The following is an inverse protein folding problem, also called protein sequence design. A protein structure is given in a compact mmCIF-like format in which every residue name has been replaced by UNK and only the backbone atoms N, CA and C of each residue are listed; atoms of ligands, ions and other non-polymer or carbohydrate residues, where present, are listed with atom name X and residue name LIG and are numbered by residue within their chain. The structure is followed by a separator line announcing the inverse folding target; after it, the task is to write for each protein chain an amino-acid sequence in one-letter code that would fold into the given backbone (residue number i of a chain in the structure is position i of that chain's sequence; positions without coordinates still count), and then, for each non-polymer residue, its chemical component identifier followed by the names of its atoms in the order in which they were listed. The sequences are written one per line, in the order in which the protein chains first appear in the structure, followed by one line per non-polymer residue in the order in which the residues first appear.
data_IF_726722892261
#
_entry.id   IF_726722892261
#
_cell.length_a   1.000
_cell.length_b   1.000
_cell.length_c   1.000
_cell.angle_alpha   90.00
_cell.angle_beta   90.00
_cell.angle_gamma   90.00
#
_symmetry.space_group_name_H-M   'P 1'
#
loop_
_entity.id
_entity.type
_entity.pdbx_description
1 polymer ?
#
# COMPACT_ATOMS: atom_id res chain seq x y z
N UNK A 1 -6.78 9.05 -19.27
CA UNK A 1 -7.41 10.11 -20.64
C UNK A 1 -6.55 10.44 -21.59
N UNK A 2 -5.21 10.97 -21.40
CA UNK A 2 -4.18 11.17 -22.00
C UNK A 2 -4.12 9.61 -23.01
N UNK A 3 -4.22 8.21 -22.16
CA UNK A 3 -4.08 7.20 -23.30
C UNK A 3 -5.38 7.17 -24.07
N UNK A 4 -6.35 7.19 -23.85
CA UNK A 4 -7.36 7.33 -25.02
C UNK A 4 -7.34 8.47 -26.34
N UNK A 5 -6.86 9.79 -25.64
CA UNK A 5 -6.14 10.18 -26.84
C UNK A 5 -5.35 10.31 -27.31
N UNK A 6 -4.29 10.01 -26.94
CA UNK A 6 -2.98 9.64 -27.78
C UNK A 6 -3.06 8.49 -29.02
N UNK A 7 -4.49 7.68 -28.53
CA UNK A 7 -4.26 6.38 -28.85
C UNK A 7 -5.41 6.39 -30.18
N UNK A 8 -6.33 7.66 -29.77
CA UNK A 8 -6.75 7.89 -31.38
C UNK A 8 -6.36 8.68 -32.31
N UNK A 9 -5.07 9.28 -31.85
CA UNK A 9 -3.73 10.15 -32.76
C UNK A 9 -3.42 8.82 -33.80
N UNK A 10 -3.57 7.58 -33.49
CA UNK A 10 -2.01 6.83 -34.16
C UNK A 10 -2.42 6.92 -35.38
N UNK A 11 -3.60 6.51 -35.90
CA UNK A 11 -4.28 6.30 -37.61
C UNK A 11 -3.18 7.48 -38.13
N UNK A 12 -3.61 8.94 -37.44
CA UNK A 12 -2.84 10.23 -38.42
C UNK A 12 -1.40 9.97 -38.16
N UNK A 13 -0.54 9.93 -36.78
CA UNK A 13 1.06 9.82 -36.71
C UNK A 13 1.07 8.45 -35.50
N UNK A 14 2.18 7.89 -36.59
CA UNK A 14 2.79 6.45 -35.88
C UNK A 14 3.28 6.31 -34.91
N UNK A 15 3.72 7.72 -34.19
CA UNK A 15 4.59 7.96 -33.20
C UNK A 15 3.38 7.73 -32.05
N UNK A 16 2.25 7.67 -32.13
CA UNK A 16 1.93 7.60 -30.62
C UNK A 16 1.23 5.89 -30.61
N UNK A 17 1.89 5.19 -31.45
CA UNK A 17 1.83 4.12 -31.25
C UNK A 17 2.45 3.41 -29.89
N UNK A 18 3.47 4.04 -29.65
CA UNK A 18 4.41 3.83 -28.36
C UNK A 18 3.25 3.94 -27.35
N UNK A 19 2.19 4.98 -26.95
CA UNK A 19 1.31 4.72 -26.12
C UNK A 19 0.33 3.49 -25.42
N UNK A 20 0.30 2.19 -26.67
CA UNK A 20 -0.31 1.00 -26.67
C UNK A 20 0.50 -0.02 -25.69
N UNK A 21 1.79 0.37 -25.66
CA UNK A 21 2.71 -0.50 -25.46
C UNK A 21 2.43 -0.38 -23.27
N UNK A 22 1.99 -0.81 -22.19
CA UNK A 22 1.87 -0.87 -21.01
C UNK A 22 2.90 -0.60 -20.19
N UNK A 23 3.97 -1.49 -20.34
CA UNK A 23 5.58 -0.93 -19.86
C UNK A 23 5.60 1.12 -20.03
N UNK A 24 5.61 1.27 -21.47
CA UNK A 24 5.87 2.79 -21.29
C UNK A 24 5.00 3.66 -20.58
N UNK A 25 3.41 3.11 -20.40
CA UNK A 25 2.66 3.87 -19.70
C UNK A 25 2.72 3.94 -18.13
N UNK A 26 3.46 2.24 -17.80
CA UNK A 26 3.99 2.29 -16.33
C UNK A 26 4.61 3.13 -15.93
N UNK A 27 6.16 3.32 -17.29
CA UNK A 27 7.03 4.26 -16.76
C UNK A 27 6.51 5.59 -16.65
N UNK A 28 5.79 6.04 -17.56
CA UNK A 28 5.06 7.31 -17.43
C UNK A 28 4.05 7.56 -16.19
N UNK A 29 3.74 6.96 -15.70
CA UNK A 29 2.89 6.97 -14.79
C UNK A 29 3.79 6.94 -12.92
N UNK A 30 4.94 6.39 -13.28
CA UNK A 30 5.93 6.76 -12.10
C UNK A 30 6.10 7.79 -12.62
N UNK A 31 6.72 8.28 -13.24
CA UNK A 31 7.08 9.90 -13.25
C UNK A 31 6.16 11.22 -13.36
N UNK A 32 5.45 10.97 -13.80
CA UNK A 32 3.79 11.54 -13.65
C UNK A 32 3.56 11.89 -12.06
N UNK A 33 3.50 10.42 -11.29
CA UNK A 33 2.72 10.53 -9.69
C UNK A 33 4.44 11.06 -9.35
N UNK A 34 5.10 10.88 -9.46
CA UNK A 34 6.66 11.56 -8.65
C UNK A 34 6.93 13.10 -8.90
N UNK A 35 6.51 13.51 -10.52
CA UNK A 35 6.71 15.16 -10.22
C UNK A 35 5.56 15.59 -9.85
N UNK A 36 4.01 15.15 -9.93
CA UNK A 36 2.99 16.01 -9.12
C UNK A 36 3.29 15.82 -7.70
N UNK A 37 3.70 14.79 -7.15
CA UNK A 37 4.09 14.95 -5.42
C UNK A 37 5.08 15.86 -5.15
N UNK A 38 5.98 16.03 -6.09
CA UNK A 38 7.32 17.11 -6.00
C UNK A 38 6.84 18.21 -6.35
N UNK A 39 5.91 18.83 -7.47
CA UNK A 39 4.94 20.08 -7.73
C UNK A 39 4.18 20.41 -5.81
N UNK A 40 3.37 19.77 -5.61
CA UNK A 40 2.19 19.78 -4.28
C UNK A 40 2.96 19.25 -3.44
N UNK A 41 3.64 18.85 -2.91
CA UNK A 41 4.35 18.74 -1.79
C UNK A 41 4.93 19.44 -0.96
N UNK A 42 5.90 20.52 -1.59
CA UNK A 42 6.62 21.32 -0.82
C UNK A 42 5.14 22.63 -0.91
N UNK A 43 4.19 23.13 -1.59
CA UNK A 43 3.35 24.06 -0.60
C UNK A 43 2.62 23.18 0.06
N UNK A 44 1.98 22.22 0.14
CA UNK A 44 0.91 21.70 0.84
C UNK A 44 2.00 21.48 2.65
N UNK A 45 3.04 21.04 2.56
CA UNK A 45 3.88 20.94 3.73
C UNK A 45 3.78 22.06 4.64
N UNK A 46 4.22 23.51 3.24
CA UNK A 46 4.26 24.45 4.04
C UNK A 46 2.71 25.00 4.60
N UNK A 47 1.44 25.07 4.32
CA UNK A 47 0.21 25.19 4.25
C UNK A 47 0.12 24.47 5.47
N UNK A 48 0.63 22.85 5.60
CA UNK A 48 0.09 22.54 6.83
C UNK A 48 1.00 23.15 8.15
N UNK A 49 2.29 23.40 7.98
CA UNK A 49 3.01 23.68 8.86
C UNK A 49 2.62 24.89 9.30
N UNK A 50 1.94 26.18 8.57
CA UNK A 50 1.40 27.19 8.83
C UNK A 50 -0.30 27.40 9.66
N UNK A 51 -0.52 26.51 9.16
CA UNK A 51 -1.85 25.64 10.21
C UNK A 51 -1.71 24.69 11.27
N UNK A 52 -0.49 24.73 11.89
CA UNK A 52 0.11 23.99 12.63
C UNK A 52 -0.93 22.60 13.01
N UNK A 53 -1.08 21.91 11.61
CA UNK A 53 -1.63 20.62 11.19
C UNK A 53 -0.51 19.46 11.84
N UNK A 54 -0.36 19.21 12.54
CA UNK A 54 0.80 18.64 13.66
C UNK A 54 0.00 17.52 14.28
N UNK A 55 0.43 16.36 14.14
CA UNK A 55 0.02 15.04 14.49
C UNK A 55 0.57 14.90 16.32
N UNK A 56 -0.53 14.81 17.60
CA UNK A 56 -0.48 14.39 18.60
C UNK A 56 0.58 13.28 18.35
N UNK A 57 1.77 13.72 19.11
CA UNK A 57 2.95 12.31 19.47
C UNK A 57 2.43 11.65 20.95
N UNK A 58 2.33 10.38 21.00
CA UNK A 58 2.31 9.05 22.12
C UNK A 58 3.43 9.93 23.10
N UNK A 59 2.99 9.66 24.16
CA UNK A 59 3.64 10.08 25.34
C UNK A 59 4.08 9.22 26.06
N UNK A 60 3.67 7.72 25.72
CA UNK A 60 4.24 6.57 26.06
C UNK A 60 5.31 6.12 25.02
N UNK A 61 5.96 7.04 24.20
CA UNK A 61 6.62 6.90 23.39
C UNK A 61 8.28 6.84 24.01
N UNK A 62 9.00 6.71 23.07
CA UNK A 62 10.67 7.13 23.52
C UNK A 62 10.86 8.87 23.52
N UNK A 63 11.50 9.30 24.49
CA UNK A 63 11.33 10.67 24.86
C UNK A 63 11.64 11.68 24.19
N UNK A 64 13.28 11.21 23.17
CA UNK A 64 13.21 11.52 21.78
C UNK A 64 12.78 11.85 20.84
N UNK A 65 11.31 10.97 20.19
CA UNK A 65 10.21 11.10 19.80
C UNK A 65 9.59 12.71 20.44
N UNK A 66 9.07 13.16 21.75
CA UNK A 66 8.64 14.17 21.66
C UNK A 66 9.46 15.10 21.36
N UNK A 67 10.73 15.24 21.88
CA UNK A 67 11.31 16.26 21.32
C UNK A 67 11.61 16.72 19.69
N UNK A 68 12.53 15.90 19.33
CA UNK A 68 12.67 16.04 17.62
C UNK A 68 11.71 16.27 16.84
N UNK A 69 10.07 15.18 17.15
CA UNK A 69 9.05 15.17 15.98
C UNK A 69 8.01 16.28 16.37
N UNK A 70 8.09 17.10 17.53
CA UNK A 70 7.50 17.87 18.19
C UNK A 70 7.04 19.01 16.67
N UNK A 71 6.02 19.64 15.95
CA UNK A 71 5.89 20.28 15.34
C UNK A 71 5.79 20.19 14.01
N UNK A 72 6.22 18.45 13.32
CA UNK A 72 6.14 18.44 12.03
C UNK A 72 4.66 17.74 11.99
N UNK A 73 4.54 18.41 10.64
CA UNK A 73 3.00 18.10 9.77
C UNK A 73 2.53 17.09 9.84
N UNK A 74 1.76 16.49 9.76
CA UNK A 74 0.55 15.22 9.46
C UNK A 74 -0.38 15.14 8.38
N UNK A 75 -0.74 13.89 7.51
CA UNK A 75 -2.00 14.03 6.95
C UNK A 75 -0.72 14.03 5.62
N UNK A 76 0.34 13.37 5.16
CA UNK A 76 0.88 13.41 4.35
C UNK A 76 0.29 12.61 2.91
N UNK A 77 -0.09 11.77 3.80
CA UNK A 77 -0.75 10.38 2.43
C UNK A 77 -1.64 11.59 1.38
N UNK A 78 -2.25 12.49 1.99
CA UNK A 78 -3.14 13.41 0.75
C UNK A 78 -2.19 13.61 -0.60
N UNK A 79 -1.07 14.09 -0.11
CA UNK A 79 0.10 14.07 -1.40
C UNK A 79 0.17 12.82 -2.21
N UNK A 80 0.43 11.86 -1.49
CA UNK A 80 0.45 10.44 -2.30
C UNK A 80 -0.49 10.40 -3.37
N UNK A 81 -2.21 10.41 -1.95
CA UNK A 81 -3.20 9.64 -2.96
C UNK A 81 -3.40 11.14 -4.15
N UNK A 82 -3.23 12.17 -4.03
CA UNK A 82 -3.18 13.12 -5.36
C UNK A 82 -2.36 12.84 -6.38
N UNK A 83 -1.09 12.61 -5.82
CA UNK A 83 -0.35 11.62 -7.48
C UNK A 83 -1.13 10.28 -7.64
N UNK A 84 -1.38 9.71 -6.98
CA UNK A 84 -1.59 8.29 -7.45
C UNK A 84 -2.94 8.53 -8.52
N UNK A 85 -3.64 9.28 -7.63
CA UNK A 85 -5.22 9.30 -8.92
C UNK A 85 -4.89 9.93 -9.74
N UNK A 86 -4.16 10.93 -10.25
CA UNK A 86 -4.01 11.94 -11.29
C UNK A 86 -3.38 11.10 -12.21
N UNK A 87 -1.99 10.50 -11.89
CA UNK A 87 -1.32 9.90 -12.51
C UNK A 87 -2.11 8.15 -13.10
N UNK A 88 -2.57 7.60 -12.26
CA UNK A 88 -3.65 6.66 -13.20
C UNK A 88 -4.97 7.34 -14.03
N UNK A 89 -5.26 8.39 -14.29
CA UNK A 89 -6.42 8.66 -14.61
C UNK A 89 -5.89 9.36 -15.90
N UNK A 90 -4.87 9.63 -15.77
CA UNK A 90 -4.06 10.16 -17.45
C UNK A 90 -3.60 9.10 -17.99
N UNK A 91 -3.01 8.12 -17.63
CA UNK A 91 -2.18 6.86 -18.37
C UNK A 91 -2.79 5.69 -17.80
N UNK A 92 -4.15 5.25 -17.39
CA UNK A 92 -4.68 3.56 -17.34
C UNK A 92 -5.83 4.01 -18.21
N UNK A 93 -6.44 3.04 -19.05
CA UNK A 93 -7.52 3.09 -19.38
C UNK A 93 -8.23 2.50 -18.69
N UNK A 94 -9.06 3.41 -18.80
CA UNK A 94 -11.00 4.25 -17.90
C UNK A 94 -11.55 3.35 -18.24
N UNK A 95 -11.72 2.39 -19.70
CA UNK A 95 -12.48 1.28 -19.31
C UNK A 95 -12.82 0.06 -18.64
N UNK A 96 -11.14 0.03 -18.04
CA UNK A 96 -10.79 -1.20 -17.38
C UNK A 96 -11.58 -1.20 -16.31
N UNK A 97 -12.19 -1.75 -15.48
CA UNK A 97 -13.34 -2.03 -14.30
C UNK A 97 -12.40 -1.85 -13.27
N UNK A 98 -11.30 -2.65 -13.11
CA UNK A 98 -10.79 -3.04 -12.13
C UNK A 98 -9.77 -1.75 -11.61
N UNK A 99 -9.81 -0.87 -13.04
CA UNK A 99 -8.53 0.49 -12.77
C UNK A 99 -9.84 1.33 -11.22
N UNK A 100 -11.14 1.24 -11.50
CA UNK A 100 -11.76 2.10 -10.87
C UNK A 100 -12.64 1.32 -9.77
N UNK A 101 -12.01 -0.01 -9.08
CA UNK A 101 -11.94 -0.70 -8.70
C UNK A 101 -10.91 -0.38 -7.41
N UNK A 102 -9.79 -0.19 -7.94
CA UNK A 102 -8.62 0.22 -7.08
C UNK A 102 -8.61 1.94 -6.50
N UNK A 103 -9.46 2.68 -7.78
CA UNK A 103 -9.72 4.27 -7.44
C UNK A 103 -10.34 4.18 -6.26
N UNK A 104 -11.82 3.70 -5.95
CA UNK A 104 -12.69 3.16 -5.28
C UNK A 104 -12.32 3.19 -3.37
N UNK A 105 -11.55 2.20 -3.71
CA UNK A 105 -10.22 1.81 -2.72
C UNK A 105 -9.55 2.87 -2.35
N UNK A 106 -8.54 3.16 -2.54
CA UNK A 106 -7.38 3.90 -2.43
C UNK A 106 -8.27 5.57 -1.99
N UNK A 107 -9.21 5.74 -2.84
CA UNK A 107 -9.86 6.83 -2.17
C UNK A 107 -10.48 7.22 -0.68
N UNK A 108 -11.59 5.24 -0.78
CA UNK A 108 -12.24 5.06 0.31
C UNK A 108 -11.69 4.99 1.64
N UNK A 109 -10.34 4.33 1.62
CA UNK A 109 -9.52 4.31 2.88
C UNK A 109 -8.62 5.23 3.25
N UNK A 110 -8.72 6.17 1.95
CA UNK A 110 -7.81 7.25 2.58
C UNK A 110 -8.72 8.82 2.89
N UNK A 111 -10.07 8.49 2.36
CA UNK A 111 -10.67 9.28 3.56
C UNK A 111 -11.48 8.96 4.76
N UNK A 112 -11.59 7.57 4.89
CA UNK A 112 -11.35 7.01 6.24
C UNK A 112 -10.52 7.49 7.61
N UNK A 113 -8.94 6.96 6.53
CA UNK A 113 -7.82 7.58 7.36
C UNK A 113 -7.93 9.41 7.84
N UNK A 114 -8.03 10.01 6.58
CA UNK A 114 -8.50 11.69 6.65
C UNK A 114 -8.99 11.88 7.95
N UNK A 115 -10.19 11.17 7.89
CA UNK A 115 -11.20 11.68 9.27
C UNK A 115 -10.83 11.08 10.71
N UNK A 116 -9.88 9.90 10.92
CA UNK A 116 -8.79 9.82 11.79
C UNK A 116 -8.18 10.63 11.91
N UNK A 117 -7.20 11.06 10.85
CA UNK A 117 -6.30 12.25 10.90
C UNK A 117 -6.60 13.61 11.66
N UNK A 118 -7.96 13.93 10.81
CA UNK A 118 -8.50 15.06 11.55
C UNK A 118 -9.05 15.62 13.13
N UNK A 119 -9.78 14.39 12.90
CA UNK A 119 -10.05 13.41 14.91
C UNK A 119 -9.21 13.75 15.62
N UNK A 120 -7.83 13.59 15.30
CA UNK A 120 -6.62 13.34 16.18
C UNK A 120 -6.32 14.98 16.32
N UNK A 121 -6.37 15.46 15.70
CA UNK A 121 -5.91 17.17 15.29
C UNK A 121 -6.77 18.18 16.32
N UNK A 122 -8.23 17.80 15.80
CA UNK A 122 -8.80 18.50 16.60
C UNK A 122 -9.29 18.22 18.31
N UNK A 123 -8.94 16.93 18.52
CA UNK A 123 -9.25 16.50 20.08
C UNK A 123 -7.43 16.77 20.52
N UNK A 124 -6.22 16.79 19.98
CA UNK A 124 -5.35 17.39 20.53
C UNK A 124 -4.86 15.82 20.87
N UNK A 125 -5.28 14.58 21.09
CA UNK A 125 -4.88 13.43 21.54
C UNK A 125 -4.67 12.38 20.29
N UNK A 126 -3.80 11.39 20.62
CA UNK A 126 -3.62 10.39 19.72
C UNK A 126 -4.55 8.83 19.63
N UNK A 127 -6.06 9.21 20.16
CA UNK A 127 -7.10 8.08 20.04
C UNK A 127 -7.68 8.58 18.69
N UNK A 128 -8.19 9.66 18.22
CA UNK A 128 -8.47 9.32 17.18
C UNK A 128 -10.15 9.09 16.79
N UNK A 129 -10.23 8.65 16.10
CA UNK A 129 -11.58 7.77 15.46
C UNK A 129 -11.64 6.38 16.76
N UNK A 130 -12.76 6.35 17.44
CA UNK A 130 -12.95 5.02 17.92
C UNK A 130 -12.38 3.92 16.82
N UNK A 131 -11.98 2.70 17.60
CA UNK A 131 -11.57 1.63 16.63
C UNK A 131 -12.51 0.59 16.41
N UNK A 132 -13.41 0.76 17.39
CA UNK A 132 -14.80 0.32 16.72
C UNK A 132 -15.65 0.89 15.24
N UNK A 133 -15.71 2.00 15.26
CA UNK A 133 -15.77 3.07 14.17
C UNK A 133 -14.94 2.68 12.83
N UNK A 134 -13.63 2.64 13.52
CA UNK A 134 -12.38 3.12 12.32
C UNK A 134 -12.41 1.15 11.34
N UNK A 135 -12.77 0.17 12.31
CA UNK A 135 -13.14 -1.18 11.95
C UNK A 135 -14.00 -1.24 11.30
N UNK A 136 -15.56 -0.58 11.40
CA UNK A 136 -16.43 -0.69 10.59
C UNK A 136 -16.28 -0.21 9.30
N UNK A 137 -15.89 0.78 9.41
CA UNK A 137 -15.55 1.68 7.74
C UNK A 137 -14.74 0.70 7.57
N UNK A 138 -13.77 0.15 7.60
CA UNK A 138 -13.00 -0.79 6.95
C UNK A 138 -13.60 -1.73 6.63
N UNK A 139 -14.47 -2.26 7.29
CA UNK A 139 -14.99 -3.48 6.54
C UNK A 139 -16.37 -3.46 5.79
N UNK A 140 -17.23 -2.42 5.80
CA UNK A 140 -17.23 -1.60 4.67
C UNK A 140 -17.03 -1.63 3.46
N UNK A 141 -15.54 -0.83 3.41
CA UNK A 141 -15.35 -0.74 2.47
C UNK A 141 -14.49 -2.00 1.52
N UNK A 142 -13.96 -2.80 2.46
CA UNK A 142 -13.72 -4.06 1.90
C UNK A 142 -15.49 -4.82 1.76
N UNK A 143 -16.18 -4.85 1.95
CA UNK A 143 -16.67 -5.84 1.51
C UNK A 143 -17.77 -5.38 0.37
N UNK A 144 -17.56 -3.75 0.13
CA UNK A 144 -17.85 -3.29 -1.35
C UNK A 144 -16.53 -3.84 -2.04
N UNK A 145 -15.63 -3.43 -1.96
CA UNK A 145 -14.73 -3.94 -2.95
C UNK A 145 -14.72 -5.45 -3.27
N UNK A 146 -15.30 -6.55 -2.18
CA UNK A 146 -14.86 -7.96 -2.57
C UNK A 146 -16.74 -8.34 -3.86
N UNK A 147 -17.50 -7.11 -3.36
CA UNK A 147 -18.97 -7.47 -4.03
C UNK A 147 -19.03 -6.66 -5.22
N UNK A 148 -17.95 -5.85 -5.85
CA UNK A 148 -17.77 -4.93 -6.81
C UNK A 148 -16.44 -6.41 -7.65
N UNK A 149 -15.54 -6.99 -6.85
CA UNK A 149 -14.65 -8.11 -7.66
C UNK A 149 -15.55 -9.10 -7.78
N UNK A 150 -16.59 -9.53 -7.09
CA UNK A 150 -17.51 -10.94 -7.24
C UNK A 150 -18.18 -10.36 -8.56
N UNK A 151 -18.99 -9.27 -8.65
CA UNK A 151 -20.12 -8.79 -9.87
C UNK A 151 -19.43 -8.95 -11.34
N UNK A 152 -17.77 -8.16 -11.16
CA UNK A 152 -17.09 -8.07 -12.82
C UNK A 152 -16.10 -8.77 -12.69
N UNK A 153 -15.39 -9.75 -12.05
CA UNK A 153 -14.42 -10.44 -12.22
C UNK A 153 -15.09 -12.08 -12.72
N UNK A 154 -14.14 -12.85 -13.34
CA UNK A 154 -14.66 -14.19 -13.80
C UNK A 154 -14.68 -14.98 -12.20
N UNK A 155 -16.03 -15.67 -12.29
CA UNK A 155 -16.36 -16.19 -10.93
C UNK A 155 -15.83 -17.33 -10.68
N UNK A 156 -14.81 -18.35 -11.56
CA UNK A 156 -14.00 -19.29 -11.43
C UNK A 156 -12.89 -19.31 -10.59
N UNK A 157 -12.14 -18.08 -11.14
CA UNK A 157 -10.29 -17.71 -10.56
C UNK A 157 -10.53 -16.91 -9.62
N UNK A 158 -11.73 -16.50 -8.79
CA UNK A 158 -12.16 -15.51 -7.81
C UNK A 158 -11.83 -16.15 -6.39
N UNK A 159 -13.12 -17.19 -5.85
CA UNK A 159 -13.14 -18.47 -5.35
C UNK A 159 -11.61 -19.04 -5.10
N UNK A 160 -10.65 -19.11 -5.94
CA UNK A 160 -9.37 -19.79 -5.84
C UNK A 160 -8.00 -19.03 -5.15
N UNK A 161 -7.71 -20.25 -4.05
CA UNK A 161 -6.27 -19.79 -3.62
C UNK A 161 -5.16 -20.43 -3.72
N UNK A 162 -4.22 -19.79 -4.99
CA UNK A 162 -3.18 -19.88 -5.19
C UNK A 162 -1.98 -19.73 -4.58
N UNK A 163 -1.09 -21.22 -3.84
CA UNK A 163 -0.43 -21.41 -2.60
C UNK A 163 1.20 -21.41 -3.22
N UNK A 164 2.40 -20.07 -3.54
CA UNK A 164 3.51 -20.05 -3.99
C UNK A 164 3.70 -21.33 -3.48
N UNK A 165 4.99 -21.64 -4.20
CA UNK A 165 5.92 -23.07 -3.99
C UNK A 165 5.36 -24.03 -4.34
N UNK A 166 4.34 -24.44 -4.51
CA UNK A 166 3.12 -25.60 -4.58
C UNK A 166 2.15 -25.79 -6.33
N UNK A 167 3.24 -25.97 -7.06
CA UNK A 167 2.44 -25.61 -8.44
C UNK A 167 1.11 -26.44 -8.48
N UNK A 168 0.96 -27.46 -7.88
CA UNK A 168 -0.68 -28.24 -8.61
C UNK A 168 -1.74 -28.02 -7.04
N UNK A 169 -1.24 -27.46 -6.04
CA UNK A 169 -2.42 -26.97 -5.12
C UNK A 169 -3.18 -25.71 -5.22
N UNK A 170 -4.08 -25.88 -5.77
CA UNK A 170 -5.08 -24.81 -5.72
C UNK A 170 -6.10 -24.62 -5.02
N UNK A 171 -6.32 -23.91 -3.90
CA UNK A 171 -7.58 -24.29 -3.08
C UNK A 171 -8.91 -23.64 -3.10
N UNK A 172 -9.88 -23.93 -3.73
CA UNK A 172 -11.50 -23.54 -3.97
C UNK A 172 -11.75 -23.74 -2.46
N UNK A 173 -11.71 -22.10 -2.63
CA UNK A 173 -12.36 -21.61 -1.14
C UNK A 173 -14.05 -21.69 -1.11
N UNK A 174 -14.22 -21.20 -2.33
CA UNK A 174 -15.93 -21.37 -2.26
C UNK A 174 -16.21 -20.03 -1.63
N UNK A 175 -16.88 -19.62 -0.78
CA UNK A 175 -17.96 -18.73 0.16
C UNK A 175 -16.80 -18.28 1.09
N UNK A 176 -15.71 -19.43 1.57
CA UNK A 176 -14.99 -18.88 2.54
C UNK A 176 -13.88 -18.19 2.17
N UNK A 177 -14.04 -17.69 0.73
CA UNK A 177 -13.13 -16.63 -0.19
C UNK A 177 -13.42 -15.19 0.62
N UNK A 178 -14.49 -15.01 0.78
CA UNK A 178 -15.27 -13.65 1.00
C UNK A 178 -14.49 -13.41 2.74
N UNK A 179 -14.85 -13.92 3.50
CA UNK A 179 -14.25 -13.47 5.18
C UNK A 179 -12.68 -13.67 5.16
N UNK A 180 -11.75 -14.63 3.61
CA UNK A 180 -10.47 -14.54 3.91
C UNK A 180 -10.38 -12.87 2.95
N UNK A 181 -10.88 -12.76 2.17
CA UNK A 181 -10.63 -11.34 1.37
C UNK A 181 -10.78 -10.04 1.96
N UNK A 182 -12.02 -10.13 3.50
CA UNK A 182 -11.91 -9.53 4.02
C UNK A 182 -10.61 -8.99 5.23
N UNK A 183 -10.35 -9.94 5.16
CA UNK A 183 -9.08 -10.25 6.29
C UNK A 183 -7.64 -9.58 5.61
N UNK A 184 -7.42 -10.69 4.24
CA UNK A 184 -6.52 -9.75 3.43
C UNK A 184 -6.44 -8.06 3.57
N UNK A 185 -7.54 -7.35 3.28
CA UNK A 185 -7.68 -6.10 3.09
C UNK A 185 -7.67 -5.33 4.05
N UNK A 186 -8.29 -5.59 5.26
CA UNK A 186 -8.35 -5.18 6.29
C UNK A 186 -7.12 -5.34 7.33
N UNK A 187 -6.71 -5.90 7.00
CA UNK A 187 -5.53 -6.87 7.86
C UNK A 187 -4.16 -5.86 6.89
N UNK A 188 -4.08 -5.92 6.04
CA UNK A 188 -2.98 -5.23 4.88
C UNK A 188 -2.94 -3.75 5.27
N UNK A 189 -4.12 -2.83 5.15
CA UNK A 189 -4.69 -2.24 5.45
C UNK A 189 -4.05 -1.57 7.05
N UNK A 190 -4.41 -2.14 7.89
CA UNK A 190 -3.48 -2.16 9.12
C UNK A 190 -2.32 -1.92 9.75
N UNK A 191 -1.62 -3.29 9.26
CA UNK A 191 -0.43 -4.07 9.11
C UNK A 191 1.27 -2.52 8.56
N UNK A 192 -0.16 -2.17 7.38
CA UNK A 192 0.77 -0.36 7.12
C UNK A 192 0.89 0.33 7.97
N UNK A 193 -0.08 0.66 8.82
CA UNK A 193 -0.43 2.02 9.77
C UNK A 193 0.21 1.39 10.27
N UNK A 194 0.14 -0.03 11.06
CA UNK A 194 1.14 -0.19 12.31
C UNK A 194 2.33 0.20 11.94
N UNK A 195 3.02 -0.03 10.82
CA UNK A 195 4.65 0.32 10.25
C UNK A 195 4.94 1.64 10.13
N UNK A 196 3.87 2.31 9.79
CA UNK A 196 3.95 3.49 10.04
C UNK A 196 4.86 4.51 11.24
N UNK A 197 5.47 4.06 12.22
CA UNK A 197 6.01 4.88 13.12
C UNK A 197 7.56 5.27 13.35
N UNK A 198 8.18 5.36 12.40
CA UNK A 198 9.42 6.15 12.66
C UNK A 198 9.68 6.56 10.72
N UNK A 199 10.34 7.66 10.09
CA UNK A 199 10.29 8.45 9.43
C UNK A 199 10.70 7.61 8.23
N UNK A 200 10.25 8.05 7.00
CA UNK A 200 10.20 6.60 5.80
C UNK A 200 10.25 5.04 5.90
N UNK A 201 9.65 4.38 7.13
CA UNK A 201 9.87 3.30 7.74
C UNK A 201 8.87 2.49 6.77
N UNK A 202 7.85 2.60 6.52
CA UNK A 202 7.03 2.64 5.36
C UNK A 202 6.45 2.62 4.19
N UNK A 203 7.48 3.46 4.03
CA UNK A 203 7.07 4.31 2.36
C UNK A 203 8.34 3.68 1.63
N UNK A 204 9.35 3.06 1.53
CA UNK A 204 9.95 2.15 1.00
C UNK A 204 9.43 0.71 0.90
N UNK A 205 8.92 -0.14 1.92
CA UNK A 205 8.71 -1.25 1.38
C UNK A 205 7.43 -0.94 1.20
N UNK A 206 6.43 -0.16 1.34
CA UNK A 206 5.15 0.09 0.47
C UNK A 206 5.52 -0.03 -1.07
N UNK A 207 6.74 1.20 -1.19
CA UNK A 207 7.23 1.02 -2.63
C UNK A 207 7.43 0.07 -3.40
N UNK A 208 8.36 -1.21 -2.34
CA UNK A 208 9.07 -2.30 -3.14
C UNK A 208 7.78 -3.57 -3.17
N UNK A 209 6.54 -2.96 -2.81
CA UNK A 209 5.35 -4.35 -2.81
C UNK A 209 4.60 -3.77 -4.02
N UNK A 210 4.65 -2.56 -3.91
CA UNK A 210 4.03 -2.00 -5.48
C UNK A 210 4.94 -2.29 -6.32
N UNK A 211 6.07 -1.89 -6.47
CA UNK A 211 6.89 -2.73 -7.68
C UNK A 211 7.12 -3.93 -8.13
N UNK A 212 7.07 -4.82 -7.00
CA UNK A 212 6.57 -6.10 -7.14
C UNK A 212 5.34 -6.36 -8.06
N UNK A 213 4.32 -5.93 -7.44
CA UNK A 213 3.20 -6.09 -8.35
C UNK A 213 2.97 -5.29 -9.24
N UNK A 214 3.97 -4.37 -10.05
CA UNK A 214 3.71 -4.14 -11.05
C UNK A 214 4.53 -5.07 -12.03
N UNK A 215 4.99 -5.70 -11.43
CA UNK A 215 5.86 -7.02 -12.15
C UNK A 215 4.70 -7.88 -12.47
N UNK A 216 4.30 -8.60 -11.26
CA UNK A 216 3.20 -9.62 -11.39
C UNK A 216 2.09 -9.46 -12.14
N UNK A 217 1.32 -7.94 -12.25
CA UNK A 217 0.09 -7.41 -13.19
C UNK A 217 1.00 -7.95 -14.59
N UNK A 218 1.75 -7.08 -14.85
CA UNK A 218 2.52 -7.44 -16.07
C UNK A 218 2.69 -8.72 -16.64
N UNK A 219 2.88 -9.55 -15.65
CA UNK A 219 3.44 -11.26 -16.11
C UNK A 219 1.75 -11.64 -15.83
N UNK A 220 0.84 -11.65 -15.23
CA UNK A 220 -0.57 -12.41 -15.24
C UNK A 220 -1.11 -12.22 -16.35
N UNK A 221 -1.30 -10.53 -16.73
CA UNK A 221 -1.52 -10.30 -17.42
C UNK A 221 -1.78 -10.23 -18.99
N UNK A 222 -0.09 -11.00 -18.95
CA UNK A 222 0.41 -11.51 -20.39
C UNK A 222 -0.08 -13.19 -20.86
N UNK A 223 -0.64 -13.04 -21.65
CA UNK A 223 -0.38 -14.96 -22.06
C UNK A 223 0.64 -15.39 -22.06
N UNK A 224 1.72 -15.17 -23.02
CA UNK A 224 3.19 -15.52 -22.69
C UNK A 224 3.19 -16.09 -21.69
N UNK A 225 3.91 -14.67 -21.40
CA UNK A 225 4.46 -14.81 -19.44
C UNK A 225 3.73 -16.13 -18.48
N UNK A 226 2.54 -15.51 -18.80
CA UNK A 226 1.89 -16.64 -17.63
C UNK A 226 1.77 -17.80 -17.86
N UNK A 227 1.72 -18.17 -18.99
CA UNK A 227 2.00 -19.29 -19.50
C UNK A 227 3.47 -20.25 -19.41
N UNK A 228 4.45 -19.16 -19.73
CA UNK A 228 6.16 -19.83 -19.57
C UNK A 228 6.34 -20.11 -17.92
N UNK A 229 5.83 -19.18 -17.31
CA UNK A 229 5.85 -18.95 -15.37
C UNK A 229 4.72 -20.23 -14.82
N UNK A 230 4.16 -20.58 -15.68
CA UNK A 230 3.09 -22.02 -15.58
C UNK A 230 1.61 -21.32 -14.26
N UNK A 231 1.60 -19.64 -14.28
CA UNK A 231 0.81 -18.89 -13.26
C UNK A 231 -0.64 -18.80 -14.30
N UNK A 232 -1.37 -18.16 -13.14
CA UNK A 232 -2.91 -18.13 -13.79
C UNK A 232 -2.53 -16.62 -14.92
N UNK A 233 -3.60 -16.92 -15.95
CA UNK A 233 -3.62 -15.52 -16.98
C UNK A 233 -4.87 -15.23 -16.31
N UNK A 234 -5.37 -13.94 -15.96
CA UNK A 234 -6.32 -12.84 -15.82
C UNK A 234 -6.52 -11.83 -16.88
N UNK A 235 -7.51 -12.00 -17.61
CA UNK A 235 -7.36 -10.80 -18.65
C UNK A 235 -7.54 -9.07 -18.10
N UNK A 236 -7.28 -8.36 -18.54
CA UNK A 236 -7.19 -6.91 -18.38
C UNK A 236 -6.33 -6.64 -16.99
N UNK A 237 -5.92 -7.41 -16.10
CA UNK A 237 -5.36 -7.20 -14.88
C UNK A 237 -3.84 -6.43 -15.56
N UNK A 238 -3.34 -6.46 -16.59
CA UNK A 238 -2.11 -5.79 -16.66
C UNK A 238 -2.28 -4.65 -16.61
N UNK A 239 -3.52 -3.77 -16.98
CA UNK A 239 -3.79 -2.49 -16.56
C UNK A 239 -2.91 -2.05 -15.45
N UNK A 240 -3.82 -3.01 -14.45
CA UNK A 240 -2.78 -2.23 -12.90
C UNK A 240 -1.12 -2.22 -12.82
N UNK A 241 -0.21 -2.45 -13.65
CA UNK A 241 0.89 -1.95 -13.33
C UNK A 241 1.09 -0.62 -13.50
N UNK A 242 0.11 -0.06 -14.43
CA UNK A 242 0.39 1.63 -14.17
C UNK A 242 -0.18 1.79 -13.05
N UNK A 243 -1.47 1.38 -12.39
CA UNK A 243 -1.74 1.72 -10.91
C UNK A 243 -0.70 1.63 -10.07
N UNK A 244 0.03 0.05 -10.28
CA UNK A 244 1.09 -0.07 -9.22
C UNK A 244 2.24 1.17 -9.48
N UNK A 245 2.89 1.34 -10.37
CA UNK A 245 3.79 2.28 -10.79
C UNK A 245 3.08 3.90 -10.40
N UNK A 246 1.99 3.71 -10.43
CA UNK A 246 2.07 5.31 -9.58
C UNK A 246 1.94 5.55 -8.05
N UNK A 247 1.79 4.51 -7.43
CA UNK A 247 2.26 4.22 -6.28
C UNK A 247 3.52 4.39 -6.58
N UNK A 248 4.53 3.74 -6.81
CA UNK A 248 5.77 3.70 -6.80
C UNK A 248 6.46 4.87 -6.91
N UNK A 249 5.79 6.04 -7.72
CA UNK A 249 6.21 7.00 -8.62
C UNK A 249 6.19 8.17 -6.91
N UNK A 250 4.88 7.61 -6.24
CA UNK A 250 4.28 9.01 -5.56
C UNK A 250 4.82 8.77 -4.15
N UNK A 251 5.34 7.30 -4.04
CA UNK A 251 5.91 7.07 -2.91
C UNK A 251 7.49 7.28 -2.85
N UNK A 252 7.89 6.91 -4.08
CA UNK A 252 9.38 7.93 -3.91
C UNK A 252 9.43 8.91 -3.72
N UNK A 253 8.56 9.92 -4.59
CA UNK A 253 8.80 11.59 -4.34
C UNK A 253 8.13 11.76 -3.10
N UNK A 254 7.13 11.09 -2.16
CA UNK A 254 6.74 11.57 -0.74
C UNK A 254 8.19 11.00 -0.07
N UNK A 255 9.31 10.32 0.05
CA UNK A 255 10.18 9.80 0.61
C UNK A 255 11.33 10.96 0.31
N UNK A 256 11.61 11.92 -0.54
CA UNK A 256 12.02 12.85 -0.42
C UNK A 256 11.73 13.82 1.05
N UNK A 257 10.68 14.00 1.33
CA UNK A 257 9.80 14.15 2.53
C UNK A 257 9.72 14.07 3.80
N UNK A 258 9.38 12.45 3.09
CA UNK A 258 9.57 11.52 4.58
C UNK A 258 10.92 10.90 5.19
N UNK A 259 12.02 11.03 4.46
CA UNK A 259 13.23 10.35 5.01
C UNK A 259 13.76 10.90 5.79
N UNK A 260 14.29 10.59 6.99
CA UNK A 260 14.80 11.06 8.23
C UNK A 260 16.15 12.07 8.30
N UNK A 261 15.38 13.01 8.98
CA UNK A 261 14.40 13.64 9.68
C UNK A 261 13.32 14.48 8.75
N UNK A 262 12.27 13.57 8.14
CA UNK A 262 10.99 13.94 8.06
C UNK A 262 10.44 15.32 8.41
N UNK A 263 10.06 15.77 7.23
CA UNK A 263 9.76 17.13 6.95
C UNK A 263 8.22 16.96 6.83
N UNK A 264 7.28 16.05 6.90
CA UNK A 264 5.92 15.39 7.14
C UNK A 264 5.22 13.86 7.03
N UNK A 265 5.18 13.30 8.35
CA UNK A 265 4.06 12.19 8.17
C UNK A 265 3.14 12.03 7.71
N UNK A 266 3.38 10.63 7.12
CA UNK A 266 2.19 9.97 6.13
C UNK A 266 1.03 9.98 6.96
N UNK A 267 0.61 9.64 7.49
CA UNK A 267 -0.43 9.65 8.73
C UNK A 267 -1.07 8.27 8.38
N UNK A 268 -2.65 8.29 9.00
CA UNK A 268 -3.50 7.33 8.63
C UNK A 268 -4.16 7.08 7.36
N UNK A 269 -4.10 8.37 6.74
CA UNK A 269 -4.80 8.99 5.52
C UNK A 269 -3.67 7.87 4.62
N UNK A 270 -2.37 8.44 4.66
CA UNK A 270 -1.66 7.77 3.83
C UNK A 270 -1.43 6.07 3.73
N UNK A 271 -1.40 5.71 4.85
CA UNK A 271 -1.00 4.09 5.07
C UNK A 271 -1.82 3.32 5.11
N UNK A 272 -2.99 3.72 5.50
CA UNK A 272 -4.45 2.48 5.21
C UNK A 272 -4.79 2.42 3.68
N UNK A 273 -5.01 3.70 2.72
CA UNK A 273 -4.72 3.70 1.71
C UNK A 273 -3.64 2.65 0.74
N UNK A 274 -2.75 2.99 1.16
CA UNK A 274 -1.75 2.40 0.26
C UNK A 274 -1.74 0.90 0.75
N UNK A 275 -2.15 0.06 1.99
CA UNK A 275 -2.02 -1.12 2.47
C UNK A 275 -3.30 -1.18 2.21
N UNK A 276 -4.61 -1.05 1.66
CA UNK A 276 -5.73 -1.40 1.22
C UNK A 276 -5.66 -1.50 -0.20
N UNK A 277 -4.87 -0.81 -0.81
CA UNK A 277 -4.72 -0.54 -2.16
C UNK A 277 -3.94 -1.83 -2.91
N UNK A 278 -2.57 -2.14 -1.68
CA UNK A 278 -2.35 -3.53 -2.17
C UNK A 278 -2.69 -4.47 -2.29
N UNK A 279 -3.50 -4.71 -1.07
CA UNK A 279 -4.36 -5.95 -0.55
C UNK A 279 -5.35 -6.24 -2.12
N UNK A 280 -6.24 -5.07 -2.03
CA UNK A 280 -7.18 -5.24 -3.61
C UNK A 280 -6.26 -5.63 -4.70
N UNK A 281 -5.25 -5.04 -5.20
CA UNK A 281 -4.32 -5.72 -6.37
C UNK A 281 -4.20 -7.19 -6.35
N UNK A 282 -3.26 -7.62 -4.57
CA UNK A 282 -3.11 -8.76 -4.71
C UNK A 282 -4.32 -9.47 -5.04
N UNK A 283 -5.90 -9.76 -4.91
CA UNK A 283 -6.74 -10.06 -5.07
C UNK A 283 -6.90 -10.58 -6.20
N UNK A 284 -6.60 -9.31 -6.82
CA UNK A 284 -7.31 -9.32 -8.37
C UNK A 284 -6.82 -10.58 -8.99
N UNK A 285 -4.97 -10.26 -9.17
CA UNK A 285 -4.12 -10.81 -9.66
C UNK A 285 -3.81 -12.17 -8.77
N UNK A 286 -4.60 -12.35 -7.78
CA UNK A 286 -4.65 -14.15 -7.18
C UNK A 286 -3.15 -14.86 -6.46
N UNK A 287 -2.70 -13.70 -5.70
CA UNK A 287 -1.40 -13.51 -5.40
C UNK A 287 -0.97 -12.86 -4.01
N UNK A 288 -2.53 -13.65 -2.80
CA UNK A 288 -2.78 -13.09 -1.95
C UNK A 288 -1.12 -13.08 -0.77
N UNK A 289 -0.99 -14.60 -0.69
CA UNK A 289 0.03 -15.06 0.00
C UNK A 289 1.64 -14.48 -0.39
N UNK A 290 1.53 -14.41 -1.60
CA UNK A 290 2.83 -13.45 -2.73
C UNK A 290 3.05 -12.14 -1.75
N UNK A 291 1.65 -11.55 -1.18
CA UNK A 291 1.46 -10.44 -1.09
C UNK A 291 1.95 -10.27 0.66
N UNK A 292 1.64 -11.61 1.66
CA UNK A 292 1.76 -11.75 2.93
C UNK A 292 3.95 -12.09 2.73
N UNK A 293 4.51 -12.64 2.31
CA UNK A 293 6.18 -12.53 1.70
C UNK A 293 6.44 -11.25 0.98
N UNK A 294 5.87 -10.45 0.26
CA UNK A 294 6.68 -10.00 -0.42
C UNK A 294 6.79 -8.42 0.97
N UNK A 295 5.39 -8.17 1.63
CA UNK A 295 5.02 -7.31 2.57
C UNK A 295 5.36 -7.93 4.00
N UNK A 296 5.76 -9.41 3.96
CA UNK A 296 6.48 -9.60 5.37
C UNK A 296 7.05 -8.83 6.66
N UNK A 297 7.40 -7.65 6.38
CA UNK A 297 7.96 -6.59 7.17
C UNK A 297 6.60 -6.35 7.81
N UNK A 298 5.58 -5.97 6.78
CA UNK A 298 4.43 -5.49 7.69
C UNK A 298 3.20 -6.48 8.22
N UNK A 299 3.69 -7.89 7.90
CA UNK A 299 3.17 -9.39 8.71
C UNK A 299 4.06 -9.31 9.75
N UNK A 300 5.67 -8.78 10.00
CA UNK A 300 6.64 -9.09 11.24
C UNK A 300 5.90 -8.19 12.32
N UNK A 301 5.75 -6.86 11.88
CA UNK A 301 5.30 -5.59 12.92
C UNK A 301 3.91 -6.02 13.13
N UNK A 302 2.90 -6.79 12.61
CA UNK A 302 1.30 -7.23 13.02
C UNK A 302 1.54 -7.69 14.16
N UNK A 303 2.24 -9.15 13.53
CA UNK A 303 2.13 -10.13 14.42
C UNK A 303 2.89 -9.80 15.44
N UNK A 304 4.24 -9.02 15.83
CA UNK A 304 5.02 -8.60 17.32
C UNK A 304 3.68 -7.91 17.82
N UNK A 305 3.05 -7.10 17.42
CA UNK A 305 1.77 -5.98 18.33
C UNK A 305 0.86 -7.27 18.89
N UNK A 306 -0.03 -8.67 18.09
CA UNK A 306 -0.42 -8.95 17.88
C UNK A 306 0.22 -10.26 19.40
N UNK A 307 1.28 -11.15 19.63
CA UNK A 307 2.14 -11.79 20.05
C UNK A 307 1.96 -11.10 21.62
N UNK A 308 2.28 -9.75 21.32
CA UNK A 308 2.63 -8.74 22.83
C UNK A 308 1.31 -8.68 23.48
N UNK A 309 0.06 -8.69 23.01
CA UNK A 309 -1.11 -8.38 23.40
C UNK A 309 -1.42 -9.42 24.22
N UNK A 310 -1.41 -10.70 22.87
CA UNK A 310 -1.74 -11.85 23.97
C UNK A 310 -1.37 -12.13 24.95
N UNK A 311 0.16 -11.92 24.94
CA UNK A 311 1.08 -12.79 26.35
C UNK A 311 0.70 -11.94 27.30
N UNK A 312 0.72 -10.35 27.31
CA UNK A 312 0.81 -9.53 28.35
C UNK A 312 -0.74 -9.80 29.16
N UNK A 313 -1.96 -10.02 28.29
CA UNK A 313 -3.46 -10.45 28.32
C UNK A 313 -3.50 -11.91 29.33
N UNK A 314 -2.44 -13.11 28.97
CA UNK A 314 -3.11 -14.45 29.52
C UNK A 314 -1.51 -14.60 30.98
N UNK A 315 -0.79 -13.52 30.87
CA UNK A 315 0.40 -14.00 31.23
C UNK A 315 0.78 -12.68 32.61
N UNK A 316 0.51 -11.25 32.02
CA UNK A 316 1.32 -10.23 32.09
C UNK A 316 2.73 -9.87 32.27
N UNK A 317 3.20 -10.73 31.28
CA UNK A 317 4.19 -10.03 31.20
C UNK A 317 4.30 -9.81 29.46
N UNK A 318 5.37 -8.96 29.44
CA UNK A 318 5.24 -8.43 27.58
C UNK A 318 7.01 -9.49 27.57
N UNK A 319 6.07 -9.79 26.19
CA UNK A 319 7.55 -10.39 25.29
C UNK A 319 8.86 -9.59 24.96
N UNK A 320 8.29 -8.54 24.25
CA UNK A 320 8.93 -7.37 23.29
C UNK A 320 9.07 -6.42 24.50
N UNK A 321 10.47 -5.59 24.36
CA UNK A 321 10.22 -3.94 25.52
C UNK A 321 9.29 -3.25 25.09
N UNK A 322 8.91 -3.40 23.45
CA UNK A 322 8.07 -2.61 23.00
C UNK A 322 7.68 -3.27 21.69
N UNK A 323 5.80 -2.75 21.76
CA UNK A 323 5.50 -3.34 20.20
C UNK A 323 4.72 -2.25 19.61
N UNK A 324 4.94 -2.13 17.95
CA UNK A 324 5.86 -2.94 17.13
C UNK A 324 6.81 -3.01 17.19
N UNK A 325 7.96 -4.13 16.38
CA UNK A 325 9.05 -4.52 16.93
C UNK A 325 10.51 -3.54 16.27
N UNK A 326 9.97 -2.28 15.72
CA UNK A 326 10.52 -0.92 15.14
C UNK A 326 10.73 0.01 17.05
N UNK A 327 9.80 -0.42 17.78
CA UNK A 327 9.90 0.24 18.49
C UNK A 327 10.71 -0.34 19.99
N UNK A 328 10.73 -1.64 19.89
CA UNK A 328 11.47 -2.82 20.12
C UNK A 328 13.22 -2.76 20.19
N UNK A 329 13.45 -2.06 18.86
CA UNK A 329 14.74 -1.73 18.36
C UNK A 329 15.66 -0.64 19.25
N UNK A 330 14.41 0.62 19.14
CA UNK A 330 14.54 1.53 19.88
C UNK A 330 15.00 1.70 21.28
N UNK A 331 14.02 0.90 21.73
CA UNK A 331 14.22 0.52 23.34
C UNK A 331 15.72 -0.60 23.31
N UNK A 332 16.05 -1.06 22.70
CA UNK A 332 17.76 -1.67 22.39
C UNK A 332 18.81 -0.57 22.81
N UNK A 333 18.38 0.52 22.04
CA UNK A 333 18.96 2.06 21.65
C UNK A 333 19.95 1.83 20.25
N UNK A 334 19.07 1.50 19.18
CA UNK A 334 19.22 1.56 17.86
C UNK A 334 19.09 2.60 17.57
N UNK A 335 19.95 3.66 16.68
CA UNK A 335 18.94 4.72 16.34
C UNK A 335 17.90 4.62 15.43
N UNK A 336 16.76 5.61 15.11
CA UNK A 336 16.22 5.53 13.86
C UNK A 336 16.19 5.03 12.44
N UNK A 337 17.65 5.58 12.15
CA UNK A 337 18.07 5.60 10.68
C UNK A 337 18.77 4.19 10.19
N UNK A 338 19.39 3.39 11.57
CA UNK A 338 19.91 2.61 11.50
C UNK A 338 18.40 1.41 11.49
N UNK A 339 17.34 1.33 11.91
CA UNK A 339 16.34 0.71 11.97
C UNK A 339 15.57 0.98 10.48
N UNK A 340 15.63 2.06 10.19
CA UNK A 340 15.03 1.82 9.24
C UNK A 340 15.39 1.36 7.71
N UNK A 341 16.78 1.65 7.71
CA UNK A 341 17.84 1.07 6.91
C UNK A 341 18.05 -0.37 6.70
N UNK A 342 17.96 -0.97 7.86
CA UNK A 342 17.38 -2.52 8.19
C UNK A 342 16.78 -3.12 8.21
N UNK A 343 15.31 -2.26 7.82
CA UNK A 343 13.89 -3.38 7.48
C UNK A 343 14.15 -2.68 6.10
N UNK A 344 14.50 -1.62 5.33
CA UNK A 344 14.32 -1.99 4.13
C UNK A 344 15.46 -3.15 3.21
N UNK A 345 16.44 -3.01 4.43
CA UNK A 345 17.02 -4.44 3.56
C UNK A 345 16.50 -5.76 3.52
N UNK A 346 16.07 -5.91 4.82
CA UNK A 346 14.69 -7.07 4.93
C UNK A 346 13.79 -7.04 4.14
N UNK A 347 13.07 -5.77 3.53
CA UNK A 347 11.65 -5.68 2.88
C UNK A 347 12.48 -5.89 1.06
N UNK A 348 13.61 -5.74 0.70
CA UNK A 348 14.09 -5.72 -0.29
C UNK A 348 14.06 -7.72 -0.72
N UNK A 349 15.02 -8.18 0.60
CA UNK A 349 14.87 -9.85 0.63
C UNK A 349 13.80 -10.22 0.31
N UNK A 350 12.41 -10.08 0.80
CA UNK A 350 11.17 -10.44 1.11
C UNK A 350 11.08 -10.14 -0.39
N UNK A 351 10.90 -9.07 -1.13
CA UNK A 351 10.97 -9.17 -2.56
C UNK A 351 11.32 -10.34 -3.49
N UNK A 352 12.50 -10.11 -2.89
CA UNK A 352 13.24 -11.27 -3.86
C UNK A 352 12.84 -12.39 -3.98
N UNK A 353 12.45 -12.82 -2.76
CA UNK A 353 12.10 -14.34 -2.06
C UNK A 353 10.41 -14.33 -2.86
N UNK A 354 9.68 -13.53 -2.55
CA UNK A 354 8.43 -13.20 -3.31
C UNK A 354 8.30 -13.57 -5.10
N UNK A 355 9.37 -12.76 -5.10
CA UNK A 355 9.18 -12.70 -7.20
C UNK A 355 9.43 -14.04 -7.79
N UNK A 356 10.88 -14.35 -6.99
CA UNK A 356 11.27 -15.99 -7.17
C UNK A 356 10.32 -17.04 -6.89
N UNK A 357 9.42 -16.56 -6.33
CA UNK A 357 8.14 -18.00 -5.56
C UNK A 357 7.24 -17.67 -6.82
N UNK A 358 7.65 -17.07 -8.02
CA UNK A 358 6.44 -16.76 -8.92
C UNK A 358 6.78 -18.41 -10.08
N UNK A 359 8.68 -18.12 -10.35
CA UNK A 359 8.84 -19.22 -10.86
C UNK A 359 8.79 -20.75 -10.29
N UNK A 360 9.10 -20.73 -9.57
CA UNK A 360 9.44 -22.10 -8.57
C UNK A 360 7.83 -22.60 -8.20
N UNK A 361 7.10 -22.49 -8.98
CA UNK A 361 5.28 -22.37 -8.84
C UNK A 361 5.14 -23.81 -9.56
#
# INVERSE_FOLDING_TARGET
MLFHFFTSLIDQYSFFNVFKYLTFRTGLSVMTSLIVVFIIGAPLIRIFSEKMITGPIRQDGPIDHIVKKSGTPTMGGVIIIIGIILSTLLWADLTNIYIWILIFVSLSFSCLGLLDDILKIKQKNSRGLKSRYKFIGQLIIASVTLFLLIKYSEHEFLFQLYLPFLKNLILHMGLFFIPFGLFVIIGASNAVNLTDGLDGLATVPVMLVALSFTLICYVVGNTIFSDYLQIQYIPDVGELSIFCGSIVGSCLGFLWYNAPPAKIFMGDTGSLSLGGSLAAIAIIVKHEIVLAIIGGLFVLETVSVIIQVISFKLTGKRIFKMAPLHHHFEQKGWSEPTIVIRFWIISIILALIGLASLKLR
#
